data_IF_470089313013
#
_entry.id   IF_470089313013
#
_cell.length_a   1.000
_cell.length_b   1.000
_cell.length_c   1.000
_cell.angle_alpha   90.00
_cell.angle_beta   90.00
_cell.angle_gamma   90.00
#
_symmetry.space_group_name_H-M   'P 1'
#
loop_
_entity.id
_entity.type
_entity.pdbx_description
1 polymer ?
#
# COMPACT_ATOMS: atom_id res chain seq x y z
N UNK A 1 -2.35 -3.79 18.87
CA UNK A 1 -2.27 -3.75 17.24
C UNK A 1 -1.48 -4.50 17.12
N UNK A 2 -2.09 -5.35 16.17
CA UNK A 2 -1.36 -6.24 15.40
C UNK A 2 -0.98 -5.75 13.88
N UNK A 3 0.31 -5.72 13.91
CA UNK A 3 1.13 -5.19 12.41
C UNK A 3 1.29 -6.30 11.50
N UNK A 4 0.82 -6.47 10.18
CA UNK A 4 0.66 -7.32 9.21
C UNK A 4 1.95 -6.89 8.31
N UNK A 5 2.77 -7.75 7.92
CA UNK A 5 3.95 -7.36 6.92
C UNK A 5 2.89 -8.16 5.34
N UNK A 6 2.33 -7.40 4.84
CA UNK A 6 1.97 -7.48 3.23
C UNK A 6 2.81 -7.95 1.97
N UNK A 7 2.61 -8.92 1.09
CA UNK A 7 3.69 -9.39 0.43
C UNK A 7 2.56 -9.60 -0.82
N UNK A 8 2.68 -8.37 -1.98
CA UNK A 8 2.08 -8.50 -3.35
C UNK A 8 3.26 -8.42 -4.31
N UNK A 9 2.87 -9.20 -5.61
CA UNK A 9 3.04 -9.23 -7.02
C UNK A 9 2.29 -7.95 -7.48
N UNK A 10 3.17 -7.20 -7.87
CA UNK A 10 2.40 -6.06 -9.11
C UNK A 10 2.01 -6.73 -9.83
N UNK A 11 0.98 -6.15 -10.38
CA UNK A 11 0.49 -6.86 -12.14
C UNK A 11 0.61 -5.58 -13.17
N UNK A 12 0.99 -5.69 -14.71
CA UNK A 12 1.68 -5.11 -15.34
C UNK A 12 0.59 -4.16 -14.86
N UNK A 13 1.13 -2.42 -15.57
CA UNK A 13 0.30 -1.10 -15.13
C UNK A 13 -0.17 -1.08 -14.16
N UNK A 14 -0.43 -1.89 -12.71
CA UNK A 14 -1.35 -1.40 -11.80
C UNK A 14 -0.17 -0.65 -11.05
N UNK A 15 1.23 -0.40 -10.82
CA UNK A 15 2.18 0.58 -10.06
C UNK A 15 2.05 1.88 -10.41
N UNK A 16 1.90 2.11 -11.58
CA UNK A 16 1.59 3.72 -12.35
C UNK A 16 -0.15 4.20 -11.73
N UNK A 17 -1.21 3.29 -11.72
CA UNK A 17 -2.62 3.82 -11.58
C UNK A 17 -2.71 3.67 -9.82
N UNK A 18 -1.69 3.18 -9.16
CA UNK A 18 -1.59 2.95 -7.49
C UNK A 18 -0.41 4.06 -7.00
N UNK A 19 0.12 4.49 -7.77
CA UNK A 19 1.00 5.81 -7.40
C UNK A 19 0.16 7.41 -7.68
N UNK A 20 -0.80 7.22 -8.73
CA UNK A 20 -1.08 8.03 -9.11
C UNK A 20 -2.51 8.49 -8.30
N UNK A 21 -3.34 7.39 -7.70
CA UNK A 21 -4.29 6.88 -6.84
C UNK A 21 -3.83 7.63 -5.50
N UNK A 22 -2.50 7.26 -5.32
CA UNK A 22 -1.72 7.87 -4.10
C UNK A 22 -1.80 9.72 -4.07
N UNK A 23 -0.84 9.84 -5.16
CA UNK A 23 -0.53 11.40 -5.36
C UNK A 23 -2.08 12.04 -5.64
N UNK A 24 -3.07 11.15 -5.97
CA UNK A 24 -4.40 12.35 -5.87
C UNK A 24 -5.02 11.95 -5.06
N UNK A 25 -4.88 11.54 -3.80
CA UNK A 25 -5.06 11.49 -2.59
C UNK A 25 -6.44 10.79 -2.16
N UNK A 26 -6.09 9.94 -3.49
CA UNK A 26 -7.55 9.01 -3.31
C UNK A 26 -7.89 7.77 -2.24
N UNK A 27 -6.77 6.75 -1.99
CA UNK A 27 -6.34 6.10 -1.08
C UNK A 27 -6.76 6.75 0.42
N UNK A 28 -5.56 7.78 0.67
CA UNK A 28 -5.94 8.72 1.80
C UNK A 28 -7.53 8.76 2.09
N UNK A 29 -8.24 9.22 1.19
CA UNK A 29 -9.78 9.49 1.30
C UNK A 29 -11.08 8.48 1.79
N UNK A 30 -9.98 7.05 1.65
CA UNK A 30 -10.73 5.95 1.83
C UNK A 30 -10.92 5.89 3.47
N UNK A 31 -12.51 5.68 3.61
CA UNK A 31 -12.56 5.26 4.98
C UNK A 31 -13.35 3.32 5.01
N UNK A 32 -13.07 2.65 6.34
CA UNK A 32 -12.29 3.76 7.64
C UNK A 32 -10.26 3.56 7.08
N UNK A 33 -10.08 3.08 6.44
CA UNK A 33 -8.73 2.48 6.26
C UNK A 33 -7.32 3.42 5.78
N UNK A 34 -8.38 4.69 4.77
CA UNK A 34 -7.26 4.97 3.80
C UNK A 34 -5.90 5.91 4.11
N UNK A 35 -6.20 6.71 5.48
CA UNK A 35 -4.98 7.35 5.65
C UNK A 35 -3.70 6.89 6.50
N UNK A 36 -3.85 5.06 7.07
CA UNK A 36 -3.30 4.77 7.17
C UNK A 36 -2.66 3.71 5.71
N UNK A 37 -3.66 3.11 5.01
CA UNK A 37 -3.05 2.48 4.10
C UNK A 37 -2.21 3.09 2.79
N UNK A 38 -2.21 4.53 2.85
CA UNK A 38 -1.79 5.42 1.90
C UNK A 38 -0.22 5.98 2.39
N UNK A 39 -0.28 5.32 3.66
CA UNK A 39 0.71 5.88 4.28
C UNK A 39 2.07 4.45 4.18
N UNK A 40 0.97 3.51 4.27
CA UNK A 40 2.14 1.82 4.13
C UNK A 40 2.18 2.07 2.58
N UNK A 41 1.85 2.17 1.55
CA UNK A 41 2.16 2.10 0.17
C UNK A 41 2.79 2.84 -0.30
N UNK A 42 2.87 4.43 0.23
CA UNK A 42 4.05 5.04 -0.06
C UNK A 42 5.50 4.93 0.46
N UNK A 43 5.43 3.63 1.93
CA UNK A 43 6.94 2.98 2.22
C UNK A 43 7.10 1.73 1.40
N UNK A 44 5.90 1.12 0.68
CA UNK A 44 6.44 0.07 0.20
C UNK A 44 8.22 -0.26 -0.52
N UNK A 45 8.40 -1.56 -0.55
CA UNK A 45 10.05 -1.90 -0.84
C UNK A 45 9.85 -3.17 -1.62
N UNK A 46 10.46 -2.94 -2.64
CA UNK A 46 10.44 -4.61 -3.30
C UNK A 46 11.52 -5.55 -2.51
N UNK A 47 11.44 -6.72 -2.50
CA UNK A 47 11.79 -7.64 -2.02
C UNK A 47 13.24 -8.14 -3.10
N UNK A 48 14.30 -8.77 -2.86
CA UNK A 48 14.54 -9.71 -3.70
C UNK A 48 14.35 -10.52 -4.68
N UNK A 49 12.81 -10.40 -4.38
CA UNK A 49 12.36 -11.66 -5.32
C UNK A 49 11.30 -10.89 -6.34
N UNK A 50 11.29 -9.41 -6.38
CA UNK A 50 10.63 -8.56 -7.40
C UNK A 50 9.45 -8.19 -6.79
N UNK A 51 8.74 -8.73 -5.55
CA UNK A 51 7.54 -8.15 -4.81
C UNK A 51 7.28 -7.22 -3.87
N UNK A 52 6.50 -6.61 -3.61
CA UNK A 52 6.44 -5.27 -3.08
C UNK A 52 6.02 -5.91 -1.39
N UNK A 53 6.44 -5.05 -0.46
CA UNK A 53 6.24 -5.52 0.88
C UNK A 53 6.06 -3.81 1.46
N UNK A 54 4.87 -4.07 2.59
CA UNK A 54 4.70 -3.36 3.41
C UNK A 54 3.93 -3.34 4.79
N UNK A 55 4.17 -2.82 5.95
CA UNK A 55 3.09 -3.17 6.95
C UNK A 55 2.26 -2.39 6.86
N UNK A 56 1.05 -3.49 7.51
CA UNK A 56 -0.33 -2.34 7.88
C UNK A 56 -0.78 -2.86 9.23
N UNK A 57 -1.52 -2.16 9.59
CA UNK A 57 -1.70 -1.72 11.04
C UNK A 57 -2.99 -2.58 10.70
N UNK A 58 -3.64 -3.58 12.20
CA UNK A 58 -5.16 -4.54 12.08
C UNK A 58 -5.71 -3.12 12.68
N UNK A 59 -6.90 -2.32 11.82
CA UNK A 59 -7.81 -1.84 12.11
C UNK A 59 -9.13 -2.51 12.41
N UNK A 60 -9.04 -2.51 13.70
CA UNK A 60 -10.35 -3.42 14.46
C UNK A 60 -11.27 -1.84 15.13
#
# INVERSE_FOLDING_TARGET
MAHYLVRARPREGALHRVRQLLDEGSIASMRPFGPALDLSLRGARYDLKGSLLWEEEDYR
#
